data_IF_529399651756
#
_entry.id   IF_529399651756
#
_cell.length_a   1.000
_cell.length_b   1.000
_cell.length_c   1.000
_cell.angle_alpha   90.00
_cell.angle_beta   90.00
_cell.angle_gamma   90.00
#
_symmetry.space_group_name_H-M   'P 1'
#
loop_
_entity.id
_entity.type
_entity.pdbx_description
1 polymer ?
#
# COMPACT_ATOMS: atom_id res chain seq x y z
N UNK A 1 -0.71 18.76 8.99
CA UNK A 1 -1.57 18.15 10.45
C UNK A 1 -2.63 18.95 9.94
N UNK A 2 -3.85 17.94 10.68
CA UNK A 2 -5.00 19.02 10.62
C UNK A 2 -5.11 19.57 11.91
N UNK A 3 -5.59 20.88 11.86
CA UNK A 3 -5.59 21.86 13.33
C UNK A 3 -7.68 22.15 12.97
N UNK A 4 -7.89 22.44 14.68
CA UNK A 4 -8.97 23.30 14.72
C UNK A 4 -9.32 24.81 14.46
N UNK A 5 -10.40 25.11 14.10
CA UNK A 5 -10.27 26.66 13.78
C UNK A 5 -9.27 27.63 14.94
N UNK A 6 -8.76 27.31 16.02
CA UNK A 6 -8.29 27.66 16.80
C UNK A 6 -6.79 27.50 16.67
N UNK A 7 -6.50 26.76 15.95
CA UNK A 7 -4.63 26.27 15.49
C UNK A 7 -4.66 25.23 16.15
N UNK A 8 -5.39 24.39 17.02
CA UNK A 8 -5.09 23.57 17.98
C UNK A 8 -4.98 21.81 17.10
N UNK A 9 -4.25 20.98 17.46
CA UNK A 9 -4.53 19.24 16.27
C UNK A 9 -6.06 19.05 16.89
N UNK A 10 -6.45 18.71 15.85
CA UNK A 10 -7.71 18.19 15.49
C UNK A 10 -7.77 16.57 16.22
N UNK A 11 -8.36 16.74 17.34
CA UNK A 11 -8.82 15.31 18.01
C UNK A 11 -8.47 14.08 17.26
N UNK A 12 -9.09 13.84 16.26
CA UNK A 12 -9.48 12.62 15.32
C UNK A 12 -8.74 12.21 14.37
N UNK A 13 -8.00 13.67 13.84
CA UNK A 13 -7.00 12.85 12.73
C UNK A 13 -5.79 12.19 12.93
N UNK A 14 -5.21 11.26 12.18
CA UNK A 14 -4.99 10.04 12.16
C UNK A 14 -3.33 9.99 13.19
N UNK A 15 -2.60 11.25 12.19
CA UNK A 15 -1.32 11.65 13.02
C UNK A 15 -1.69 12.57 14.04
N UNK A 16 -2.13 13.08 14.15
CA UNK A 16 -2.57 13.74 15.26
C UNK A 16 -2.65 12.68 16.87
N UNK A 17 -3.72 11.55 16.69
CA UNK A 17 -3.68 10.77 17.18
C UNK A 17 -2.53 10.19 17.13
N UNK A 18 -1.76 9.51 16.70
CA UNK A 18 -0.52 8.46 16.26
C UNK A 18 0.58 9.57 17.33
N UNK A 19 0.63 10.82 17.26
CA UNK A 19 2.30 11.53 17.77
C UNK A 19 1.48 11.84 19.33
N UNK A 20 -0.31 11.47 20.12
CA UNK A 20 0.34 11.64 21.03
C UNK A 20 0.02 10.87 22.06
N UNK A 21 0.03 9.02 21.18
CA UNK A 21 0.70 8.09 21.82
C UNK A 21 1.86 7.93 21.80
N UNK A 22 3.05 8.25 20.58
CA UNK A 22 4.35 8.79 20.62
C UNK A 22 4.53 9.21 21.89
N UNK A 23 4.39 10.44 22.28
CA UNK A 23 4.60 11.36 23.17
C UNK A 23 4.74 10.64 24.50
N UNK A 24 3.03 9.84 25.20
CA UNK A 24 2.74 9.21 26.36
C UNK A 24 3.75 8.16 26.61
N UNK A 25 4.31 7.17 25.10
CA UNK A 25 5.55 6.79 25.32
C UNK A 25 6.85 6.79 25.61
N UNK A 26 7.10 8.42 24.72
CA UNK A 26 8.70 8.90 25.26
C UNK A 26 8.60 9.50 26.46
N UNK A 27 7.68 9.61 27.38
CA UNK A 27 7.36 9.88 28.27
C UNK A 27 7.73 9.08 29.29
N UNK A 28 7.56 7.65 28.99
CA UNK A 28 7.75 6.27 29.53
C UNK A 28 9.16 6.19 29.43
N UNK A 29 9.96 6.69 28.55
CA UNK A 29 11.01 6.10 27.72
C UNK A 29 10.95 4.92 26.86
N UNK A 30 10.03 4.64 26.42
CA UNK A 30 9.87 3.58 25.08
C UNK A 30 9.45 4.14 24.14
N UNK A 31 10.54 3.43 23.24
CA UNK A 31 10.52 3.83 21.62
C UNK A 31 10.26 2.82 20.67
N UNK A 32 8.88 2.88 20.51
CA UNK A 32 8.29 1.67 19.75
C UNK A 32 8.75 1.53 18.18
N UNK A 33 9.46 0.52 17.91
CA UNK A 33 9.81 0.54 16.52
C UNK A 33 8.88 -0.91 15.42
N UNK A 34 8.20 -0.23 14.57
CA UNK A 34 7.39 -0.75 13.47
C UNK A 34 7.69 -0.63 12.30
N UNK A 35 7.55 -1.94 11.43
CA UNK A 35 7.76 -2.32 9.87
C UNK A 35 5.85 -2.63 9.80
N UNK A 36 6.17 -2.51 8.42
CA UNK A 36 4.17 -2.56 7.58
C UNK A 36 5.08 -3.28 6.20
N UNK A 37 3.95 -4.43 6.39
CA UNK A 37 3.78 -5.23 5.11
C UNK A 37 2.76 -4.87 4.27
N UNK A 38 2.86 -3.83 3.19
CA UNK A 38 1.60 -3.07 2.43
C UNK A 38 1.51 -4.04 1.39
N UNK A 39 0.83 -4.79 1.08
CA UNK A 39 0.28 -5.57 0.03
C UNK A 39 -0.64 -5.01 -0.90
N UNK A 40 -0.66 -5.26 -2.28
CA UNK A 40 -1.62 -4.55 -3.44
C UNK A 40 -1.68 -5.43 -4.26
N UNK A 41 -2.70 -5.06 -4.90
CA UNK A 41 -2.61 -5.81 -6.27
C UNK A 41 -2.82 -5.05 -7.59
N UNK A 42 -2.23 -5.13 -8.51
CA UNK A 42 -2.07 -4.68 -9.81
C UNK A 42 -3.27 -5.34 -10.50
N UNK A 43 -4.23 -4.73 -11.22
CA UNK A 43 -4.99 -4.64 -11.80
C UNK A 43 -5.68 -4.27 -13.26
N UNK A 44 -6.20 -4.51 -14.00
CA UNK A 44 -6.58 -4.15 -15.05
C UNK A 44 -7.40 -2.76 -15.34
N UNK A 45 -7.20 -1.82 -15.53
CA UNK A 45 -7.85 -0.57 -16.45
C UNK A 45 -9.71 -0.82 -16.66
N UNK A 46 -9.43 -2.36 -17.33
CA UNK A 46 -10.58 -2.59 -18.23
C UNK A 46 -11.07 -3.68 -17.14
N UNK A 47 -12.39 -3.59 -17.14
CA UNK A 47 -13.43 -4.83 -16.66
C UNK A 47 -13.37 -6.08 -17.62
N UNK A 48 -13.80 -7.26 -17.24
CA UNK A 48 -14.17 -8.24 -17.52
C UNK A 48 -15.80 -8.16 -18.00
N UNK A 49 -15.98 -9.31 -19.01
CA UNK A 49 -17.24 -9.15 -19.96
C UNK A 49 -18.74 -9.31 -18.63
N UNK A 50 -18.48 -9.44 -17.80
CA UNK A 50 -19.26 -9.44 -16.79
C UNK A 50 -19.60 -7.98 -15.68
N UNK A 51 -18.31 -7.42 -15.59
CA UNK A 51 -18.53 -5.43 -15.49
C UNK A 51 -17.55 -5.95 -13.69
N UNK A 52 -16.36 -6.97 -13.55
CA UNK A 52 -15.89 -7.22 -12.38
C UNK A 52 -14.41 -7.24 -12.94
N UNK A 53 -13.38 -6.43 -11.76
CA UNK A 53 -12.18 -6.74 -11.75
C UNK A 53 -11.35 -7.66 -12.45
N UNK A 54 -10.41 -7.46 -13.02
CA UNK A 54 -9.41 -8.85 -13.27
C UNK A 54 -7.76 -8.59 -13.36
N UNK A 55 -7.31 -9.16 -13.02
CA UNK A 55 -5.81 -9.00 -13.21
C UNK A 55 -5.53 -8.33 -14.64
N UNK A 56 -3.95 -7.66 -14.30
CA UNK A 56 -3.67 -7.65 -15.85
C UNK A 56 -2.76 -8.16 -16.66
N UNK A 57 -3.24 -8.22 -18.22
CA UNK A 57 -2.61 -8.84 -19.08
C UNK A 57 -0.42 -8.79 -18.68
N UNK A 58 0.31 -9.92 -18.61
CA UNK A 58 1.21 -9.89 -18.34
C UNK A 58 1.86 -8.60 -19.19
N UNK A 59 3.12 -8.22 -19.07
CA UNK A 59 3.67 -7.20 -19.77
C UNK A 59 4.21 -7.55 -21.28
N UNK A 60 3.79 -6.77 -22.21
CA UNK A 60 4.29 -7.53 -23.81
C UNK A 60 3.04 -8.55 -24.21
N UNK A 61 2.03 -9.35 -23.60
CA UNK A 61 1.63 -9.99 -23.72
C UNK A 61 -0.23 -9.98 -23.44
N UNK A 62 -1.16 -10.93 -24.19
CA UNK A 62 -2.23 -10.88 -24.02
C UNK A 62 -2.65 -11.78 -23.04
N UNK A 63 -1.85 -12.24 -22.15
CA UNK A 63 -2.15 -13.60 -21.23
C UNK A 63 -2.58 -12.65 -19.70
N UNK A 64 -2.88 -13.58 -18.94
CA UNK A 64 -3.83 -13.17 -17.74
C UNK A 64 -3.44 -14.04 -16.47
N UNK A 65 -2.98 -13.73 -15.32
CA UNK A 65 -3.33 -14.77 -14.14
C UNK A 65 -4.60 -15.28 -13.89
N UNK A 66 -4.88 -16.51 -14.10
CA UNK A 66 -6.20 -17.13 -13.97
C UNK A 66 -6.04 -17.71 -12.92
N UNK A 67 -4.88 -17.93 -11.46
CA UNK A 67 -4.88 -18.17 -10.23
C UNK A 67 -3.71 -17.68 -9.75
N UNK A 68 -4.04 -17.82 -8.23
CA UNK A 68 -3.22 -17.10 -7.83
C UNK A 68 -1.99 -17.55 -7.92
N UNK A 69 -0.67 -16.55 -7.91
CA UNK A 69 0.79 -16.74 -8.10
C UNK A 69 1.58 -16.65 -7.23
N UNK A 70 1.18 -16.91 -6.02
CA UNK A 70 2.08 -16.95 -4.58
C UNK A 70 2.95 -17.74 -4.92
N UNK A 71 4.24 -16.74 -4.59
CA UNK A 71 5.45 -17.00 -4.90
C UNK A 71 6.21 -17.10 -6.38
N UNK A 72 5.40 -17.04 -7.59
CA UNK A 72 5.75 -17.09 -8.39
C UNK A 72 6.54 -15.95 -9.31
N UNK A 73 7.75 -16.96 -9.57
CA UNK A 73 9.27 -15.71 -9.95
C UNK A 73 9.32 -15.12 -11.24
N UNK A 74 8.43 -16.39 -11.99
CA UNK A 74 8.06 -15.89 -13.86
C UNK A 74 7.43 -14.78 -13.27
N UNK A 75 6.23 -15.24 -12.54
CA UNK A 75 5.32 -13.46 -12.38
C UNK A 75 5.67 -11.92 -11.55
N UNK A 76 6.96 -12.46 -10.92
CA UNK A 76 7.60 -11.73 -10.45
C UNK A 76 8.53 -10.72 -11.50
N UNK A 77 8.80 -11.27 -12.31
CA UNK A 77 9.57 -11.02 -13.53
C UNK A 77 9.22 -10.13 -14.58
N UNK A 78 7.69 -11.07 -15.07
CA UNK A 78 6.57 -9.97 -16.08
C UNK A 78 6.54 -8.58 -15.45
N UNK A 79 6.12 -8.23 -14.16
CA UNK A 79 5.86 -7.14 -13.28
C UNK A 79 7.53 -6.58 -12.96
N UNK A 80 9.01 -6.77 -13.32
CA UNK A 80 9.67 -6.27 -12.78
C UNK A 80 10.24 -4.90 -12.90
N UNK A 81 9.45 -4.07 -13.68
CA UNK A 81 9.91 -2.77 -14.02
C UNK A 81 9.00 -2.39 -13.37
N UNK A 82 7.86 -2.12 -13.08
CA UNK A 82 6.69 -1.28 -12.34
C UNK A 82 7.07 -1.92 -11.32
N UNK A 83 7.55 -2.67 -10.41
CA UNK A 83 8.60 -3.03 -8.68
C UNK A 83 9.27 -2.26 -8.85
N UNK A 84 10.14 -2.33 -9.35
CA UNK A 84 11.63 -1.55 -9.36
C UNK A 84 11.18 -0.22 -9.55
N UNK A 85 10.38 0.91 -10.34
CA UNK A 85 10.35 1.71 -10.18
C UNK A 85 9.59 2.16 -8.57
N UNK A 86 8.79 1.28 -8.28
CA UNK A 86 8.30 1.56 -6.70
C UNK A 86 9.33 1.33 -5.81
N UNK A 87 9.98 0.53 -5.88
CA UNK A 87 11.28 0.29 -4.62
C UNK A 87 12.65 1.48 -4.88
N UNK A 88 12.72 2.03 -6.56
CA UNK A 88 13.21 3.35 -6.10
C UNK A 88 12.79 4.41 -5.98
N UNK A 89 11.86 4.69 -5.68
CA UNK A 89 11.21 6.08 -4.50
C UNK A 89 11.08 6.17 -3.60
#
# INVERSE_FOLDING_TARGET
TMLDEDGTPFDVEPRNVLNRVWQALRQRGLFPVAAVELEFYLIDRLRDAEGDLQPPCAPGTQERNTQSQVYSVDNLNHFAEVLNDIDAL
#
